data_IF_663733903646
#
_entry.id   IF_663733903646
#
_cell.length_a   1.000
_cell.length_b   1.000
_cell.length_c   1.000
_cell.angle_alpha   90.00
_cell.angle_beta   90.00
_cell.angle_gamma   90.00
#
_symmetry.space_group_name_H-M   'P 1'
#
loop_
_entity.id
_entity.type
_entity.pdbx_description
1 polymer ?
#
# COMPACT_ATOMS: atom_id res chain seq x y z
N UNK A 1 -14.61 -0.21 -5.98
CA UNK A 1 -14.07 -0.59 -4.52
C UNK A 1 -13.70 -2.13 -4.61
N UNK A 2 -12.34 -1.99 -3.90
CA UNK A 2 -11.72 -3.65 -4.33
C UNK A 2 -11.57 -4.35 -2.53
N UNK A 3 -11.90 -3.27 -1.31
CA UNK A 3 -11.62 -3.44 -0.30
C UNK A 3 -13.33 -3.54 0.50
N UNK A 4 -14.15 -4.20 0.39
CA UNK A 4 -15.22 -4.57 1.41
C UNK A 4 -15.55 -5.00 2.63
N UNK A 5 -14.15 -5.23 3.27
CA UNK A 5 -13.71 -5.32 4.53
C UNK A 5 -12.30 -4.87 5.33
N UNK A 6 -12.50 -3.53 6.08
CA UNK A 6 -11.34 -2.97 6.17
C UNK A 6 -10.36 -3.41 7.21
N UNK A 7 -11.43 -4.02 8.28
CA UNK A 7 -10.01 -5.08 9.67
C UNK A 7 -10.03 -6.33 8.69
N UNK A 8 -10.83 -6.89 7.98
CA UNK A 8 -9.68 -7.97 7.38
C UNK A 8 -8.64 -7.97 6.51
N UNK A 9 -8.91 -6.53 5.61
CA UNK A 9 -7.74 -6.41 5.03
C UNK A 9 -6.55 -6.00 5.52
N UNK A 10 -6.78 -5.15 6.53
CA UNK A 10 -5.66 -4.56 7.59
C UNK A 10 -5.19 -5.33 8.62
N UNK A 11 -5.95 -7.10 8.85
CA UNK A 11 -4.77 -7.84 9.53
C UNK A 11 -4.57 -8.47 8.21
N UNK A 12 -4.62 -8.90 6.71
CA UNK A 12 -3.90 -9.34 6.04
C UNK A 12 -2.80 -8.79 5.56
N UNK A 13 -3.01 -7.59 5.51
CA UNK A 13 -1.63 -6.82 5.01
C UNK A 13 -0.55 -6.36 6.39
N UNK A 14 -1.21 -6.18 6.98
CA UNK A 14 -0.14 -6.68 8.49
C UNK A 14 0.73 -7.70 8.34
N UNK A 15 -0.07 -8.61 8.57
CA UNK A 15 1.03 -10.11 8.58
C UNK A 15 1.46 -10.29 6.96
N UNK A 16 1.27 -10.02 5.69
CA UNK A 16 2.05 -9.82 4.98
C UNK A 16 3.40 -8.87 5.00
N UNK A 17 2.83 -7.71 5.42
CA UNK A 17 3.90 -6.65 6.08
C UNK A 17 5.52 -7.27 6.70
N UNK A 18 4.88 -8.28 7.79
CA UNK A 18 5.41 -8.79 8.81
C UNK A 18 6.31 -10.11 8.41
N UNK A 19 5.68 -10.41 7.21
CA UNK A 19 6.87 -12.03 6.60
C UNK A 19 7.52 -11.12 5.94
N UNK A 20 7.03 -9.97 5.56
CA UNK A 20 8.67 -9.26 4.24
C UNK A 20 9.59 -8.66 4.68
N UNK A 21 9.22 -8.18 6.04
CA UNK A 21 10.34 -7.81 7.20
C UNK A 21 10.98 -9.04 7.82
N UNK A 22 12.22 -9.19 7.55
CA UNK A 22 13.02 -9.78 8.34
C UNK A 22 12.84 -9.99 9.62
N UNK A 23 13.76 -10.90 10.50
CA UNK A 23 13.75 -11.23 12.06
C UNK A 23 14.45 -9.77 12.24
N UNK A 24 14.22 -8.65 12.36
CA UNK A 24 15.31 -7.66 13.13
C UNK A 24 14.29 -6.44 13.02
N UNK A 25 15.11 -5.29 14.53
CA UNK A 25 14.16 -4.33 14.94
C UNK A 25 14.00 -3.28 13.38
N UNK A 26 12.75 -2.94 13.86
CA UNK A 26 12.30 -1.79 13.56
C UNK A 26 13.00 -0.87 11.87
N UNK A 27 13.14 -1.90 10.97
CA UNK A 27 12.84 -0.72 9.79
C UNK A 27 11.72 -0.42 9.38
N UNK A 28 11.41 1.18 9.09
CA UNK A 28 10.61 2.03 8.60
C UNK A 28 10.19 0.91 7.38
N UNK A 29 8.93 1.55 7.13
CA UNK A 29 8.73 0.09 6.10
C UNK A 29 7.87 1.21 5.30
N UNK A 30 7.62 1.70 3.72
CA UNK A 30 7.36 2.49 2.87
C UNK A 30 6.77 1.74 2.16
N UNK A 31 5.61 1.85 1.80
CA UNK A 31 4.60 0.93 1.11
C UNK A 31 4.20 1.78 -0.31
N UNK A 32 4.17 1.08 -1.28
CA UNK A 32 3.48 1.15 -2.06
C UNK A 32 2.40 0.45 -2.99
N UNK A 33 1.13 0.74 -2.58
CA UNK A 33 -0.03 0.53 -3.36
C UNK A 33 -0.71 0.30 -4.36
N UNK A 34 -0.68 -0.48 -5.50
CA UNK A 34 -1.05 -0.37 -6.46
C UNK A 34 -2.65 -1.38 -6.97
N UNK A 35 -3.86 -0.37 -7.02
CA UNK A 35 -5.28 -1.33 -7.40
C UNK A 35 -4.67 -1.29 -8.59
N UNK A 36 -4.93 -3.23 -9.11
CA UNK A 36 -5.00 -3.17 -10.69
C UNK A 36 -6.08 -2.95 -11.06
N UNK A 37 -7.33 -3.23 -10.44
CA UNK A 37 -8.82 -3.46 -10.86
C UNK A 37 -9.20 -3.01 -10.08
N UNK A 38 -10.54 -2.73 -11.23
CA UNK A 38 -11.74 -1.64 -10.76
C UNK A 38 -11.41 -0.14 -10.13
N UNK A 39 -10.52 0.35 -11.14
CA UNK A 39 -9.98 1.42 -10.98
C UNK A 39 -10.83 2.28 -12.69
N UNK A 40 -11.84 1.80 -12.23
CA UNK A 40 -12.20 2.63 -14.06
C UNK A 40 -12.59 4.28 -13.59
N UNK A 41 -12.15 5.25 -14.20
CA UNK A 41 -12.56 6.47 -13.61
C UNK A 41 -11.37 6.92 -13.13
N UNK A 42 -10.46 6.15 -12.30
CA UNK A 42 -9.11 6.48 -11.34
C UNK A 42 -10.15 6.31 -10.03
N UNK A 43 -9.84 6.40 -8.92
CA UNK A 43 -10.00 6.30 -7.39
C UNK A 43 -10.87 6.97 -7.38
N UNK A 44 -11.73 6.83 -6.44
CA UNK A 44 -12.63 8.13 -5.80
C UNK A 44 -11.94 8.56 -4.29
N UNK A 45 -12.12 9.64 -3.72
CA UNK A 45 -11.71 9.81 -2.63
C UNK A 45 -11.71 8.62 -1.09
N UNK A 46 -12.65 8.42 -1.28
CA UNK A 46 -12.50 7.21 -0.05
C UNK A 46 -12.24 5.99 -0.40
N UNK A 47 -12.10 5.56 -1.44
CA UNK A 47 -10.98 4.50 -1.85
C UNK A 47 -9.41 5.16 -1.98
N UNK A 48 -8.79 6.03 -1.92
CA UNK A 48 -7.45 6.66 -2.23
C UNK A 48 -7.35 6.58 -0.41
N UNK A 49 -8.32 7.42 0.00
CA UNK A 49 -8.09 7.12 2.10
C UNK A 49 -8.23 6.04 2.09
N UNK A 50 -8.99 4.87 2.06
CA UNK A 50 -8.98 3.41 2.35
C UNK A 50 -7.68 2.61 2.09
N UNK A 51 -7.43 3.20 1.05
CA UNK A 51 -5.79 2.53 1.22
C UNK A 51 -4.58 2.81 1.28
N UNK A 52 -4.49 4.25 1.93
CA UNK A 52 -3.72 5.42 2.97
C UNK A 52 -4.01 4.44 4.49
N UNK A 53 -4.91 4.56 5.30
CA UNK A 53 -5.00 4.26 6.41
C UNK A 53 -4.91 2.41 6.44
N UNK A 54 -4.89 1.89 5.26
CA UNK A 54 -4.80 0.28 5.54
C UNK A 54 -3.58 0.02 5.50
N UNK A 55 -2.36 0.72 5.00
CA UNK A 55 -1.25 0.94 4.89
C UNK A 55 -0.60 1.08 5.87
N UNK A 56 -1.26 2.29 6.79
CA UNK A 56 -0.60 3.15 8.05
C UNK A 56 -0.90 2.02 8.92
N UNK A 57 -2.43 1.40 9.02
CA UNK A 57 -2.80 0.47 10.56
C UNK A 57 -1.93 -0.95 10.32
N UNK A 58 -1.37 -0.92 8.95
CA UNK A 58 -0.39 -1.93 9.24
C UNK A 58 0.74 -1.96 9.45
N UNK A 59 1.48 -0.72 9.16
CA UNK A 59 2.54 -0.43 10.55
C UNK A 59 3.67 0.29 9.48
N UNK A 60 2.89 0.83 7.80
CA UNK A 60 3.81 1.76 7.05
C UNK A 60 3.88 2.58 7.87
N UNK A 61 5.42 3.57 7.75
CA UNK A 61 5.51 5.02 7.92
C UNK A 61 5.11 5.64 6.77
N UNK A 62 5.53 4.82 5.51
CA UNK A 62 5.00 6.16 4.32
C UNK A 62 4.22 5.05 3.24
N UNK A 63 3.20 5.59 2.93
CA UNK A 63 2.00 5.16 1.50
C UNK A 63 2.30 5.87 0.70
N UNK A 64 2.48 5.35 -0.65
CA UNK A 64 2.30 5.86 -1.87
C UNK A 64 0.97 4.77 -2.86
N UNK A 65 -0.49 5.79 -3.08
CA UNK A 65 -1.17 5.22 -3.80
C UNK A 65 -0.97 5.41 -5.30
N UNK A 66 -0.61 4.19 -6.21
CA UNK A 66 -0.48 4.44 -7.67
C UNK A 66 -1.63 3.93 -8.45
N UNK A 67 -1.83 5.06 -9.27
CA UNK A 67 -2.92 4.45 -10.26
C UNK A 67 -2.17 4.58 -11.91
N UNK A 68 -2.09 3.51 -12.53
CA UNK A 68 -1.86 3.94 -13.80
C UNK A 68 -1.07 2.75 -14.28
N UNK A 69 -0.44 2.63 -15.07
CA UNK A 69 0.70 1.49 -15.80
C UNK A 69 1.49 0.61 -14.49
N UNK A 70 1.49 -0.43 -14.88
CA UNK A 70 2.27 -1.77 -14.24
C UNK A 70 3.99 -0.60 -13.62
N UNK A 71 4.52 -0.89 -12.25
CA UNK A 71 5.25 -0.40 -12.11
C UNK A 71 6.59 -1.56 -12.14
N UNK A 72 7.79 -0.86 -12.67
CA UNK A 72 9.27 -1.83 -12.08
C UNK A 72 9.50 -1.26 -10.83
N UNK A 73 10.70 -2.73 -10.61
CA UNK A 73 11.12 -2.29 -9.16
C UNK A 73 11.80 -0.73 -9.18
N UNK A 74 12.40 -0.25 -10.24
CA UNK A 74 13.07 0.71 -10.24
C UNK A 74 12.45 1.88 -10.04
N UNK A 75 11.10 1.77 -10.53
CA UNK A 75 9.99 2.83 -10.56
C UNK A 75 8.96 2.81 -9.14
N UNK A 76 9.35 1.79 -8.68
CA UNK A 76 8.83 1.31 -7.49
C UNK A 76 9.46 2.38 -6.12
N UNK A 77 11.22 1.94 -6.42
CA UNK A 77 12.29 2.67 -5.44
C UNK A 77 12.43 3.98 -5.72
N UNK A 78 12.15 4.11 -6.97
CA UNK A 78 12.01 5.63 -7.13
C UNK A 78 10.95 6.82 -6.35
N UNK A 79 9.73 6.37 -6.51
CA UNK A 79 8.18 6.78 -6.08
C UNK A 79 8.81 6.78 -4.20
N UNK A 80 9.23 6.02 -3.84
CA UNK A 80 9.25 5.72 -2.55
C UNK A 80 10.86 6.70 -1.75
N UNK A 81 11.20 7.04 -2.90
CA UNK A 81 12.69 7.70 -2.44
C UNK A 81 12.45 9.52 -2.89
N UNK A 82 11.42 9.49 -3.57
CA UNK A 82 10.61 10.93 -3.86
C UNK A 82 10.65 11.70 -2.70
N UNK A 83 11.28 12.54 -2.38
CA UNK A 83 10.25 13.65 -1.05
C UNK A 83 8.98 14.04 -1.70
#
# INVERSE_FOLDING_TARGET
MLVGNFTAAQKCLKAALSQARGSGFSISTSVVIHPLEKTDGGLTQVEERLFHELAAGAGASKVFVWVGAPLSDAEVISKIKGK
#
